data_IF_824532816334
#
_entry.id   IF_824532816334
#
_cell.length_a   1.000
_cell.length_b   1.000
_cell.length_c   1.000
_cell.angle_alpha   90.00
_cell.angle_beta   90.00
_cell.angle_gamma   90.00
#
_symmetry.space_group_name_H-M   'P 1'
#
loop_
_entity.id
_entity.type
_entity.pdbx_description
1 polymer ?
#
# COMPACT_ATOMS: atom_id res chain seq x y z
N UNK A 1 -89.37 11.23 1.47
CA UNK A 1 -88.80 10.57 0.41
C UNK A 1 -86.72 10.53 0.42
N UNK A 2 -86.35 9.98 -0.25
CA UNK A 2 -85.18 9.74 -0.67
C UNK A 2 -84.18 10.60 -0.34
N UNK A 3 -82.78 11.04 -0.42
CA UNK A 3 -81.62 9.78 -0.56
C UNK A 3 -80.40 10.50 -0.27
N UNK A 4 -78.91 10.03 0.08
CA UNK A 4 -78.11 9.44 1.03
C UNK A 4 -77.67 10.06 1.47
N UNK A 5 -76.27 9.62 2.55
CA UNK A 5 -75.19 8.08 1.75
C UNK A 5 -73.94 8.87 2.34
N UNK A 6 -73.48 7.52 2.94
CA UNK A 6 -71.98 7.07 3.25
C UNK A 6 -71.73 8.16 4.87
N UNK A 7 -70.42 7.44 5.19
CA UNK A 7 -69.17 6.07 5.38
C UNK A 7 -69.62 5.56 7.11
N UNK A 8 -68.86 4.67 6.47
CA UNK A 8 -69.04 4.04 8.02
C UNK A 8 -67.18 3.22 8.75
N UNK A 9 -67.49 2.87 9.80
CA UNK A 9 -66.30 2.60 10.36
C UNK A 9 -65.60 1.11 10.35
N UNK A 10 -65.01 0.50 11.16
CA UNK A 10 -64.91 0.32 13.24
C UNK A 10 -63.94 0.20 13.70
N UNK A 11 -64.11 -0.22 14.98
CA UNK A 11 -64.00 -0.31 16.63
C UNK A 11 -62.83 -1.44 16.77
N UNK A 12 -62.14 -1.05 17.83
CA UNK A 12 -61.65 -2.36 19.05
C UNK A 12 -62.73 -2.65 19.82
N UNK A 13 -62.34 -3.26 21.08
CA UNK A 13 -60.96 -3.96 21.67
C UNK A 13 -61.20 -5.23 22.09
N UNK A 14 -59.88 -5.98 22.93
CA UNK A 14 -60.36 -6.24 24.40
C UNK A 14 -59.07 -7.20 25.21
N UNK A 15 -58.68 -6.80 26.30
CA UNK A 15 -58.12 -7.07 26.86
C UNK A 15 -56.61 -8.64 27.16
N UNK A 16 -55.90 -8.09 27.70
CA UNK A 16 -54.69 -9.13 28.48
C UNK A 16 -53.94 -10.75 28.18
N UNK A 17 -53.27 -11.29 28.40
CA UNK A 17 -52.16 -10.73 30.04
C UNK A 17 -50.79 -10.81 29.78
N UNK A 18 -49.93 -10.55 31.00
CA UNK A 18 -48.44 -11.10 31.63
C UNK A 18 -47.90 -11.63 30.79
N UNK A 19 -46.54 -11.31 30.76
CA UNK A 19 -44.84 -12.06 30.96
C UNK A 19 -44.16 -11.14 31.03
N UNK A 20 -43.05 -11.15 32.09
CA UNK A 20 -41.76 -11.15 32.25
C UNK A 20 -40.75 -12.09 31.47
N UNK A 21 -39.99 -11.54 30.79
CA UNK A 21 -38.45 -12.35 29.98
C UNK A 21 -37.26 -11.56 29.73
N UNK A 22 -36.20 -11.45 29.95
CA UNK A 22 -35.10 -10.52 29.72
C UNK A 22 -34.30 -11.33 29.02
N UNK A 23 -33.90 -11.15 27.36
CA UNK A 23 -33.29 -12.14 26.62
C UNK A 23 -32.03 -10.86 25.79
N UNK A 24 -30.87 -11.05 26.51
CA UNK A 24 -29.72 -10.37 26.14
C UNK A 24 -29.52 -10.94 24.13
N UNK A 25 -30.10 -10.37 23.71
CA UNK A 25 -29.28 -10.43 21.64
C UNK A 25 -27.85 -9.95 22.19
N UNK A 26 -27.03 -10.89 21.79
CA UNK A 26 -25.62 -10.89 21.66
C UNK A 26 -25.33 -10.04 20.38
N UNK A 27 -24.09 -9.15 20.26
CA UNK A 27 -23.92 -8.13 19.47
C UNK A 27 -23.05 -9.05 18.78
N UNK A 28 -22.91 -9.89 18.24
CA UNK A 28 -22.34 -11.20 16.89
C UNK A 28 -22.20 -10.41 16.00
N UNK A 29 -22.08 -9.19 15.42
CA UNK A 29 -21.61 -8.64 14.38
C UNK A 29 -20.51 -8.85 13.75
N UNK A 30 -20.61 -10.12 13.10
CA UNK A 30 -19.46 -10.83 12.30
C UNK A 30 -19.18 -9.64 11.29
N UNK A 31 -17.65 -8.93 10.84
CA UNK A 31 -17.24 -8.44 10.30
C UNK A 31 -16.27 -9.10 9.08
N UNK A 32 -17.11 -9.80 8.53
CA UNK A 32 -16.66 -10.25 7.11
C UNK A 32 -16.12 -9.17 6.57
N UNK A 33 -14.58 -9.58 5.37
CA UNK A 33 -14.71 -8.64 4.62
C UNK A 33 -14.95 -8.93 3.75
N UNK A 34 -15.75 -7.29 3.03
CA UNK A 34 -16.29 -7.71 1.84
C UNK A 34 -15.35 -7.87 0.37
N UNK A 35 -15.39 -8.95 0.37
CA UNK A 35 -14.67 -10.21 -0.92
C UNK A 35 -15.53 -10.08 -2.51
N UNK A 36 -15.00 -9.57 -3.35
CA UNK A 36 -15.52 -10.31 -4.52
C UNK A 36 -16.48 -9.57 -5.12
N UNK A 37 -17.68 -8.88 -4.52
CA UNK A 37 -18.82 -8.33 -4.59
C UNK A 37 -19.12 -7.72 -6.02
N UNK A 38 -18.00 -7.49 -7.27
CA UNK A 38 -18.22 -7.08 -8.17
C UNK A 38 -17.33 -7.97 -9.67
N UNK A 39 -17.47 -9.05 -9.18
CA UNK A 39 -16.25 -9.55 -10.24
C UNK A 39 -17.39 -11.02 -11.10
N UNK A 40 -17.59 -10.85 -12.02
CA UNK A 40 -18.31 -11.94 -12.33
C UNK A 40 -17.79 -13.29 -12.94
N UNK A 41 -17.73 -14.12 -12.63
CA UNK A 41 -17.08 -15.49 -12.98
C UNK A 41 -15.78 -15.90 -12.25
N UNK A 42 -15.67 -14.33 -11.35
CA UNK A 42 -14.13 -14.85 -10.72
C UNK A 42 -14.63 -14.19 -9.44
N UNK A 43 -15.02 -15.04 -7.97
CA UNK A 43 -15.18 -14.90 -6.85
C UNK A 43 -13.91 -14.98 -6.18
N UNK A 44 -12.68 -15.16 -6.48
CA UNK A 44 -11.54 -14.91 -5.79
C UNK A 44 -10.62 -13.62 -6.33
N UNK A 45 -11.34 -12.97 -7.42
CA UNK A 45 -10.92 -11.82 -7.82
C UNK A 45 -10.07 -10.79 -6.43
N UNK A 46 -8.93 -10.21 -7.17
CA UNK A 46 -8.22 -8.93 -5.89
C UNK A 46 -8.92 -8.32 -6.32
N UNK A 47 -9.50 -7.49 -6.71
CA UNK A 47 -10.51 -6.48 -7.15
C UNK A 47 -10.03 -5.31 -7.12
N UNK A 48 -10.96 -4.00 -7.53
CA UNK A 48 -10.74 -2.57 -7.05
C UNK A 48 -11.13 -2.31 -5.74
N UNK A 49 -10.24 -1.56 -4.84
CA UNK A 49 -11.20 -1.44 -3.49
C UNK A 49 -11.70 -0.77 -3.16
N UNK A 50 -11.41 0.54 -4.31
CA UNK A 50 -12.43 1.95 -3.91
C UNK A 50 -12.11 2.63 -5.08
N UNK A 51 -12.93 3.34 -5.92
CA UNK A 51 -12.35 4.78 -5.93
C UNK A 51 -11.62 5.91 -5.19
N UNK A 52 -10.89 5.98 -5.66
CA UNK A 52 -10.47 7.75 -5.09
C UNK A 52 -10.32 8.12 -6.25
N UNK A 53 -11.37 9.53 -5.93
CA UNK A 53 -11.82 11.02 -6.54
C UNK A 53 -10.99 11.90 -6.41
N UNK A 54 -9.99 12.65 -7.19
CA UNK A 54 -9.12 13.25 -6.80
C UNK A 54 -9.11 14.76 -7.67
N UNK A 55 -9.25 15.89 -6.80
CA UNK A 55 -9.28 17.46 -7.69
C UNK A 55 -8.01 17.62 -8.57
N UNK A 56 -7.72 18.13 -9.53
CA UNK A 56 -6.48 18.32 -10.19
C UNK A 56 -5.87 19.67 -9.44
N UNK A 57 -6.67 20.86 -9.50
CA UNK A 57 -6.48 22.14 -9.09
C UNK A 57 -5.91 22.31 -7.62
N UNK A 58 -6.50 21.65 -6.92
CA UNK A 58 -6.07 21.35 -5.31
C UNK A 58 -4.67 20.73 -5.20
N UNK A 59 -4.69 19.73 -5.90
CA UNK A 59 -3.15 19.09 -5.52
C UNK A 59 -2.66 19.06 -6.76
N UNK A 60 -1.86 20.04 -7.64
CA UNK A 60 -1.41 19.74 -9.19
C UNK A 60 0.17 18.74 -8.87
N UNK A 61 0.64 18.30 -7.94
CA UNK A 61 1.93 17.64 -8.32
C UNK A 61 2.00 17.19 -7.36
N UNK A 62 1.92 14.73 -7.42
CA UNK A 62 1.98 14.31 -6.71
C UNK A 62 2.86 12.93 -7.23
N UNK A 63 3.50 12.19 -6.33
CA UNK A 63 4.19 11.43 -6.37
C UNK A 63 5.86 11.64 -5.70
N UNK A 64 6.24 10.94 -4.48
CA UNK A 64 7.25 10.68 -3.83
C UNK A 64 8.83 10.47 -4.61
N UNK A 65 8.72 10.32 -5.74
CA UNK A 65 9.85 10.02 -6.90
C UNK A 65 10.56 11.90 -6.73
N UNK A 66 9.33 12.66 -6.76
CA UNK A 66 9.16 14.02 -7.36
C UNK A 66 8.88 15.39 -6.45
N UNK A 67 7.86 14.74 -5.39
CA UNK A 67 7.39 15.76 -4.81
C UNK A 67 7.13 15.70 -3.60
N UNK A 68 6.64 16.23 -2.70
CA UNK A 68 6.27 16.33 -1.30
C UNK A 68 4.89 15.15 -1.41
N UNK A 69 3.52 15.60 -1.44
CA UNK A 69 2.43 15.07 -1.92
C UNK A 69 2.54 14.04 -2.61
N UNK A 70 1.74 13.02 -2.26
CA UNK A 70 1.36 12.19 -3.14
C UNK A 70 -0.26 11.18 -2.34
N UNK A 71 -0.73 10.49 -3.43
CA UNK A 71 -1.89 10.42 -2.91
C UNK A 71 -2.50 9.57 -1.52
N UNK A 72 -3.70 9.99 -1.26
CA UNK A 72 -3.93 10.26 -0.14
C UNK A 72 -4.79 8.33 -0.22
N UNK A 73 -3.58 7.72 0.13
CA UNK A 73 -3.54 6.24 0.25
C UNK A 73 -3.71 5.76 1.51
N UNK A 74 -4.63 4.79 2.02
CA UNK A 74 -4.06 4.25 3.53
C UNK A 74 -2.83 3.14 3.20
N UNK A 75 -2.93 3.09 4.59
CA UNK A 75 -1.30 1.54 4.41
C UNK A 75 -2.07 0.37 3.73
N UNK A 76 -0.67 -0.07 2.83
CA UNK A 76 -1.89 -1.04 1.92
C UNK A 76 -2.57 -1.23 1.03
N UNK A 77 -2.62 -0.05 0.36
CA UNK A 77 -2.97 0.86 -1.09
C UNK A 77 -1.75 0.74 -1.58
N UNK A 78 -2.28 0.52 -2.81
CA UNK A 78 -1.93 0.47 -3.90
C UNK A 78 -2.29 1.13 -5.54
N UNK A 79 -1.77 1.95 -6.14
CA UNK A 79 -2.00 2.81 -7.19
C UNK A 79 -1.30 2.02 -8.70
N UNK A 80 -2.05 1.26 -9.58
CA UNK A 80 -1.27 0.76 -10.88
C UNK A 80 -1.07 1.98 -11.89
N UNK A 81 -0.23 2.14 -12.66
CA UNK A 81 -0.14 3.06 -13.62
C UNK A 81 1.21 2.57 -14.74
N UNK A 82 0.60 2.89 -15.72
CA UNK A 82 0.71 2.21 -16.85
C UNK A 82 1.24 3.50 -18.28
N UNK A 83 2.70 3.63 -18.54
CA UNK A 83 2.62 4.46 -19.33
C UNK A 83 3.41 3.81 -20.76
N UNK A 84 3.59 4.80 -22.23
CA UNK A 84 3.92 5.00 -23.15
C UNK A 84 2.72 4.07 -23.80
N UNK A 85 1.74 3.72 -23.41
CA UNK A 85 0.82 2.77 -24.59
C UNK A 85 -0.21 3.78 -25.25
N UNK A 86 -0.92 3.26 -26.36
CA UNK A 86 -1.27 1.68 -26.30
C UNK A 86 -0.75 1.06 -27.41
N UNK A 87 0.34 0.29 -27.05
CA UNK A 87 0.58 -0.90 -28.13
C UNK A 87 -0.15 -2.20 -28.23
N UNK A 88 -0.66 -2.77 -29.26
CA UNK A 88 -1.71 -3.71 -29.00
C UNK A 88 -1.21 -5.22 -29.13
N UNK A 89 0.37 -5.61 -28.59
CA UNK A 89 0.83 -6.62 -28.74
C UNK A 89 0.89 -6.57 -27.23
N UNK A 90 0.88 -5.87 -26.32
CA UNK A 90 0.82 -5.77 -24.99
C UNK A 90 0.27 -5.55 -24.36
N UNK A 91 -0.40 -3.66 -24.28
CA UNK A 91 -1.69 -3.36 -23.99
C UNK A 91 -2.53 -4.10 -23.77
N UNK A 92 -2.87 -4.71 -24.74
CA UNK A 92 -4.10 -5.68 -24.91
C UNK A 92 -4.05 -6.71 -23.41
N UNK A 93 -2.81 -7.54 -24.01
CA UNK A 93 -3.06 -8.40 -22.68
C UNK A 93 -2.30 -7.94 -21.50
N UNK A 94 -1.72 -6.89 -20.91
CA UNK A 94 -2.07 -6.09 -19.99
C UNK A 94 -3.94 -5.74 -19.53
N UNK A 95 -4.63 -5.47 -20.17
CA UNK A 95 -5.99 -5.13 -20.04
C UNK A 95 -6.63 -6.73 -19.67
N UNK A 96 -6.14 -7.54 -20.80
CA UNK A 96 -6.61 -9.21 -20.07
C UNK A 96 -6.59 -9.64 -18.69
N UNK A 97 -5.03 -9.10 -18.28
CA UNK A 97 -4.60 -9.79 -17.01
C UNK A 97 -5.61 -8.89 -15.60
N UNK A 98 -6.23 -7.37 -16.20
CA UNK A 98 -6.75 -6.52 -15.35
C UNK A 98 -8.08 -6.81 -14.95
N UNK A 99 -8.14 -7.40 -16.45
CA UNK A 99 -9.70 -7.57 -16.63
C UNK A 99 -10.05 -8.98 -15.24
N UNK A 100 -9.31 -10.14 -15.91
CA UNK A 100 -9.22 -11.33 -14.81
C UNK A 100 -9.31 -11.26 -13.37
N UNK A 101 -9.07 -9.95 -12.90
CA UNK A 101 -8.71 -9.93 -11.54
C UNK A 101 -9.43 -9.08 -10.76
N UNK A 102 -10.26 -7.96 -12.02
CA UNK A 102 -11.08 -6.92 -11.97
C UNK A 102 -10.80 -5.95 -11.61
N UNK A 103 -8.94 -5.41 -11.55
CA UNK A 103 -8.47 -4.36 -11.23
C UNK A 103 -8.68 -3.64 -12.09
N UNK A 104 -8.81 -2.09 -11.29
CA UNK A 104 -8.60 -0.78 -12.68
C UNK A 104 -7.43 -0.04 -12.52
N UNK A 105 -7.01 0.54 -13.39
CA UNK A 105 -5.04 1.39 -13.33
C UNK A 105 -5.72 2.58 -14.18
N UNK A 106 -4.24 3.22 -13.69
CA UNK A 106 -4.39 4.56 -14.91
C UNK A 106 -3.59 4.64 -15.42
N UNK A 107 -3.84 4.68 -17.08
CA UNK A 107 -2.61 4.68 -18.14
C UNK A 107 -2.31 6.44 -19.12
N UNK A 108 -0.96 6.39 -19.12
CA UNK A 108 -0.67 7.56 -19.09
C UNK A 108 -0.05 7.11 -20.63
N UNK A 109 -1.30 7.79 -21.56
CA UNK A 109 -1.38 7.77 -22.92
C UNK A 109 -0.34 8.74 -24.00
N UNK A 110 0.59 8.05 -25.15
CA UNK A 110 1.57 8.76 -25.91
C UNK A 110 0.50 9.22 -26.99
N UNK A 111 0.59 10.14 -27.71
CA UNK A 111 -0.25 11.07 -28.25
C UNK A 111 -0.19 10.38 -29.80
N UNK A 112 1.14 9.61 -30.03
CA UNK A 112 1.15 9.26 -31.88
C UNK A 112 0.62 7.73 -31.37
N UNK A 113 1.07 6.73 -30.33
CA UNK A 113 0.66 5.93 -30.12
C UNK A 113 -1.07 5.70 -30.34
N UNK A 114 -2.14 7.05 -29.54
CA UNK A 114 -3.18 6.80 -29.77
C UNK A 114 -3.79 7.11 -31.04
N UNK A 115 -2.86 8.13 -32.11
CA UNK A 115 -3.43 8.45 -33.35
C UNK A 115 -2.91 7.19 -34.11
N UNK A 116 -2.42 6.01 -34.01
CA UNK A 116 -1.88 5.06 -34.67
C UNK A 116 -2.83 3.87 -33.90
N UNK A 117 -3.43 3.73 -32.86
CA UNK A 117 -4.37 2.81 -32.00
C UNK A 117 -5.38 2.97 -31.35
N UNK A 118 -6.23 3.93 -31.87
CA UNK A 118 -7.50 4.35 -31.37
C UNK A 118 -8.62 3.51 -30.58
N UNK A 119 -8.33 2.80 -31.58
CA UNK A 119 -9.23 1.22 -31.14
C UNK A 119 -8.78 0.56 -29.55
N UNK A 120 -7.18 1.13 -29.39
CA UNK A 120 -7.15 0.48 -27.76
C UNK A 120 -7.48 1.54 -27.02
N UNK A 121 -6.76 2.50 -27.10
CA UNK A 121 -7.13 4.20 -26.37
C UNK A 121 -8.28 3.78 -26.05
N UNK A 122 -9.91 3.30 -26.75
CA UNK A 122 -11.20 3.39 -26.27
C UNK A 122 -11.12 2.37 -25.18
N UNK A 123 -10.61 1.00 -25.74
CA UNK A 123 -10.34 0.13 -24.82
C UNK A 123 -10.14 -0.04 -23.50
N UNK A 124 -9.11 0.71 -23.31
CA UNK A 124 -8.87 1.03 -22.27
C UNK A 124 -9.79 1.78 -21.24
N UNK A 125 -10.55 2.82 -21.91
CA UNK A 125 -11.77 3.63 -21.01
C UNK A 125 -12.70 2.87 -21.13
N UNK A 126 -13.22 2.20 -22.27
CA UNK A 126 -14.41 1.15 -22.22
C UNK A 126 -14.42 0.22 -21.35
N UNK A 127 -13.14 -0.24 -20.84
CA UNK A 127 -12.73 -1.46 -19.87
C UNK A 127 -12.90 -1.06 -18.01
N UNK A 128 -13.11 0.63 -18.67
CA UNK A 128 -13.30 1.72 -16.88
C UNK A 128 -12.23 1.98 -16.44
N UNK A 129 -10.84 1.97 -17.02
CA UNK A 129 -9.39 2.77 -16.50
C UNK A 129 -9.84 3.79 -16.82
N UNK A 130 -8.58 4.79 -15.90
CA UNK A 130 -8.75 5.74 -16.67
C UNK A 130 -7.19 6.39 -17.35
N UNK A 131 -7.99 6.64 -18.22
CA UNK A 131 -6.99 7.13 -19.72
C UNK A 131 -6.87 8.74 -19.27
N UNK A 132 -5.01 8.93 -19.57
CA UNK A 132 -4.05 10.16 -19.17
C UNK A 132 -3.13 10.14 -20.10
N UNK A 133 -2.76 11.40 -20.19
CA UNK A 133 -1.66 11.81 -21.28
C UNK A 133 -0.15 11.65 -20.84
N UNK A 134 0.44 11.27 -21.89
CA UNK A 134 2.08 11.10 -21.85
C UNK A 134 3.26 12.08 -22.96
N UNK A 135 2.68 13.29 -23.52
CA UNK A 135 3.11 13.66 -24.24
C UNK A 135 3.22 12.95 -25.78
N UNK A 136 2.86 13.62 -26.84
CA UNK A 136 2.62 13.19 -28.14
C UNK A 136 3.66 12.42 -28.66
N UNK A 137 5.03 12.72 -28.07
CA UNK A 137 6.24 11.90 -28.82
C UNK A 137 7.11 11.03 -27.89
N UNK A 138 6.50 11.22 -26.47
CA UNK A 138 7.75 11.40 -25.51
C UNK A 138 9.19 11.31 -25.56
N UNK A 139 8.89 13.04 -25.57
CA UNK A 139 10.89 13.29 -25.63
C UNK A 139 11.52 13.34 -24.11
N UNK A 140 12.48 12.68 -24.18
CA UNK A 140 13.67 12.62 -22.42
C UNK A 140 14.07 13.72 -22.66
N UNK A 141 14.06 14.49 -23.33
CA UNK A 141 14.84 16.10 -22.57
C UNK A 141 13.12 17.08 -22.36
N UNK A 142 12.63 17.24 -21.88
CA UNK A 142 11.33 17.90 -21.53
C UNK A 142 11.77 19.13 -20.22
N UNK A 143 13.14 18.51 -19.54
CA UNK A 143 14.04 19.31 -18.00
C UNK A 143 14.57 20.05 -19.00
N UNK A 144 14.89 20.58 -20.56
CA UNK A 144 15.89 21.58 -21.07
C UNK A 144 15.06 21.68 -22.38
N UNK A 145 14.09 21.50 -22.43
CA UNK A 145 13.12 21.96 -24.07
C UNK A 145 13.02 22.98 -23.94
N UNK A 146 12.81 24.19 -25.12
CA UNK A 146 12.05 25.63 -24.97
C UNK A 146 10.80 24.91 -24.75
N UNK A 147 10.16 26.03 -23.80
CA UNK A 147 8.81 26.27 -23.18
C UNK A 147 7.95 25.60 -24.14
N UNK A 148 7.94 26.72 -25.53
CA UNK A 148 6.67 26.33 -26.81
C UNK A 148 6.60 25.47 -27.24
N UNK A 149 7.91 24.35 -27.55
CA UNK A 149 7.80 23.01 -28.02
C UNK A 149 7.38 22.02 -26.31
N UNK A 150 7.86 22.27 -25.48
CA UNK A 150 7.12 21.71 -24.23
C UNK A 150 5.53 21.67 -24.56
N UNK A 151 4.81 23.16 -24.73
CA UNK A 151 3.41 23.10 -24.77
C UNK A 151 2.93 22.17 -25.76
N UNK A 152 3.52 22.45 -27.20
CA UNK A 152 3.03 21.50 -28.42
C UNK A 152 2.86 19.72 -27.95
N UNK A 153 4.05 19.58 -27.68
CA UNK A 153 4.39 18.27 -26.80
C UNK A 153 2.98 17.51 -26.09
N UNK A 154 2.61 18.95 -25.07
CA UNK A 154 1.41 18.35 -24.32
C UNK A 154 0.42 18.39 -25.11
N UNK A 155 -0.02 19.73 -25.99
CA UNK A 155 -1.12 19.87 -26.21
C UNK A 155 -1.75 18.79 -27.57
N UNK A 156 -0.89 18.60 -28.22
CA UNK A 156 -0.96 17.39 -29.53
C UNK A 156 -1.19 16.36 -28.68
N UNK A 157 -0.60 15.91 -27.99
CA UNK A 157 -1.15 14.79 -27.69
C UNK A 157 -2.23 14.87 -26.80
N UNK A 158 -2.43 15.52 -25.79
CA UNK A 158 -4.01 15.57 -25.28
C UNK A 158 -4.91 15.42 -26.61
N UNK A 159 -5.17 15.98 -27.58
CA UNK A 159 -5.85 16.54 -28.92
C UNK A 159 -6.08 15.25 -29.70
N UNK A 160 -4.67 14.35 -29.36
CA UNK A 160 -4.80 12.82 -29.97
C UNK A 160 -5.31 11.98 -29.21
N UNK A 161 -5.56 12.09 -28.02
CA UNK A 161 -5.87 11.28 -26.91
C UNK A 161 -7.55 11.59 -26.85
N UNK A 162 -8.39 13.19 -26.84
CA UNK A 162 -9.24 13.22 -27.43
C UNK A 162 -10.00 12.62 -28.14
N UNK A 163 -9.11 13.08 -29.70
CA UNK A 163 -9.24 12.42 -30.78
C UNK A 163 -10.03 10.99 -31.33
N UNK A 164 -8.82 10.31 -29.92
CA UNK A 164 -9.55 8.32 -30.27
C UNK A 164 -10.28 8.08 -29.18
N UNK A 165 -10.52 8.64 -28.43
CA UNK A 165 -11.68 8.51 -27.31
C UNK A 165 -13.11 9.03 -27.81
N UNK A 166 -13.13 9.98 -29.01
CA UNK A 166 -14.31 10.34 -29.45
C UNK A 166 -15.02 11.62 -28.59
N UNK A 167 -14.87 11.91 -27.11
CA UNK A 167 -15.55 13.03 -26.58
C UNK A 167 -14.25 13.14 -25.61
N UNK A 168 -14.20 14.24 -25.29
CA UNK A 168 -12.67 14.95 -24.27
C UNK A 168 -13.36 14.83 -23.31
N UNK A 169 -14.35 14.28 -22.84
CA UNK A 169 -15.17 14.56 -21.38
C UNK A 169 -14.19 13.08 -20.62
N UNK A 170 -14.02 12.39 -21.39
CA UNK A 170 -13.24 11.00 -20.93
C UNK A 170 -12.03 11.02 -20.85
N UNK A 171 -11.20 11.98 -21.13
CA UNK A 171 -9.32 12.02 -20.74
C UNK A 171 -9.56 12.50 -19.47
N UNK A 172 -9.00 12.21 -18.34
CA UNK A 172 -8.57 12.76 -16.97
C UNK A 172 -7.63 13.94 -17.54
N UNK A 173 -7.93 14.87 -16.49
CA UNK A 173 -6.73 16.04 -16.39
C UNK A 173 -5.56 15.42 -15.56
N UNK A 174 -5.18 14.62 -16.35
CA UNK A 174 -3.69 13.70 -15.47
C UNK A 174 -2.63 13.92 -16.27
N UNK A 175 -1.41 14.63 -16.41
CA UNK A 175 -0.06 14.24 -17.13
C UNK A 175 0.90 13.98 -16.49
N UNK A 176 1.74 13.01 -17.24
CA UNK A 176 3.03 12.41 -16.46
C UNK A 176 3.96 12.66 -17.67
N UNK A 177 4.93 13.17 -16.98
CA UNK A 177 6.14 13.99 -17.81
C UNK A 177 7.18 12.72 -18.38
N UNK A 178 7.34 12.02 -19.71
CA UNK A 178 8.20 11.14 -20.04
C UNK A 178 9.51 11.44 -19.29
N UNK A 179 9.81 10.38 -19.19
CA UNK A 179 10.71 9.84 -18.43
C UNK A 179 11.37 10.76 -16.87
N UNK A 180 10.21 10.93 -16.74
CA UNK A 180 10.17 12.17 -15.46
C UNK A 180 11.02 13.38 -15.47
N UNK A 181 11.07 13.49 -16.61
CA UNK A 181 12.04 14.65 -17.05
C UNK A 181 11.43 16.23 -16.84
N UNK A 182 11.35 16.27 -15.24
CA UNK A 182 10.70 17.67 -15.39
C UNK A 182 11.21 18.78 -15.21
N UNK A 183 10.33 20.22 -15.86
CA UNK A 183 10.54 21.71 -15.46
C UNK A 183 9.85 22.33 -15.00
N UNK A 184 10.11 23.48 -14.15
CA UNK A 184 9.17 24.41 -13.70
C UNK A 184 8.50 25.10 -14.69
N UNK A 185 8.39 25.15 -15.79
CA UNK A 185 7.64 25.99 -16.61
C UNK A 185 6.70 24.92 -17.22
N UNK A 186 7.28 24.22 -17.55
CA UNK A 186 6.23 22.20 -17.65
C UNK A 186 5.39 22.28 -16.60
N UNK A 187 5.56 22.30 -15.35
CA UNK A 187 4.87 21.79 -14.23
C UNK A 187 3.71 23.32 -14.33
N UNK A 188 4.20 24.30 -14.18
CA UNK A 188 3.55 25.58 -14.22
C UNK A 188 2.49 25.69 -15.15
N UNK A 189 2.52 25.13 -16.43
CA UNK A 189 1.77 25.03 -17.83
C UNK A 189 0.41 24.30 -17.17
N UNK A 190 0.96 23.11 -17.23
CA UNK A 190 0.09 21.64 -16.83
C UNK A 190 -1.10 22.75 -15.87
N UNK A 191 -0.15 23.18 -14.57
CA UNK A 191 -1.28 23.81 -13.43
C UNK A 191 -1.86 24.62 -14.04
N UNK A 192 -1.42 25.25 -14.82
CA UNK A 192 -2.56 26.55 -15.42
C UNK A 192 -3.47 26.36 -16.81
N UNK A 193 -3.38 24.94 -16.85
CA UNK A 193 -4.61 24.34 -17.57
C UNK A 193 -5.69 23.57 -16.79
N UNK A 194 -5.42 23.71 -15.36
CA UNK A 194 -6.44 22.62 -14.68
C UNK A 194 -5.85 21.30 -14.53
N UNK A 195 -4.46 20.64 -15.13
CA UNK A 195 -3.93 19.61 -15.43
C UNK A 195 -3.09 19.10 -14.20
N UNK A 196 -3.08 18.02 -13.70
CA UNK A 196 -2.23 17.26 -12.52
C UNK A 196 -1.13 16.63 -12.75
N UNK A 197 0.27 17.23 -12.29
CA UNK A 197 1.12 16.12 -12.75
C UNK A 197 1.69 14.99 -12.12
N UNK A 198 1.79 14.10 -12.31
CA UNK A 198 1.87 12.95 -11.91
C UNK A 198 3.08 12.32 -12.02
N UNK A 199 3.79 12.01 -10.72
CA UNK A 199 5.01 11.53 -10.76
C UNK A 199 4.93 9.47 -10.46
N UNK A 200 5.58 9.09 -9.93
CA UNK A 200 5.49 7.74 -9.35
C UNK A 200 5.80 8.05 -8.11
N UNK A 201 5.40 6.91 -6.96
CA UNK A 201 6.05 6.87 -5.60
C UNK A 201 7.21 5.50 -5.63
N UNK A 202 7.31 4.75 -6.82
CA UNK A 202 8.38 3.47 -7.18
C UNK A 202 8.15 3.28 -8.36
N UNK A 203 8.64 2.56 -9.12
CA UNK A 203 8.98 1.96 -10.45
C UNK A 203 9.19 0.25 -10.09
N UNK A 204 8.88 -0.22 -10.99
CA UNK A 204 9.07 -1.34 -11.41
C UNK A 204 10.56 -1.92 -12.33
N UNK A 205 11.50 -0.85 -12.79
CA UNK A 205 12.31 -1.00 -13.42
C UNK A 205 11.89 -1.45 -14.90
N UNK A 206 10.57 -1.88 -15.07
CA UNK A 206 10.31 -2.95 -16.53
C UNK A 206 10.82 -2.14 -17.31
N UNK A 207 11.01 -0.95 -17.85
CA UNK A 207 11.60 -0.81 -19.10
C UNK A 207 13.38 -1.17 -19.28
N UNK A 208 13.56 -1.69 -18.09
CA UNK A 208 15.43 -2.13 -18.43
C UNK A 208 15.08 -3.36 -18.74
N UNK A 209 16.53 -3.38 -19.29
CA UNK A 209 17.20 -5.15 -19.30
C UNK A 209 17.39 -5.79 -18.21
N UNK A 210 15.57 -6.14 -17.58
CA UNK A 210 15.96 -7.30 -16.68
C UNK A 210 14.76 -8.60 -16.66
N UNK A 211 14.66 -8.98 -16.17
CA UNK A 211 13.68 -10.29 -16.18
C UNK A 211 12.36 -9.93 -15.66
N UNK A 212 11.34 -10.39 -16.09
CA UNK A 212 9.59 -10.59 -15.62
C UNK A 212 9.61 -10.97 -14.08
N UNK A 213 10.53 -11.94 -13.61
CA UNK A 213 10.69 -12.01 -11.80
C UNK A 213 11.54 -10.98 -10.93
N UNK A 214 12.55 -10.63 -12.19
CA UNK A 214 13.21 -8.98 -11.58
C UNK A 214 11.92 -7.90 -11.16
N UNK A 215 11.60 -7.93 -12.10
CA UNK A 215 10.10 -6.65 -12.41
C UNK A 215 9.43 -6.77 -11.05
N UNK A 216 9.03 -7.92 -10.75
CA UNK A 216 8.07 -8.61 -9.97
C UNK A 216 8.64 -8.62 -8.55
N UNK A 217 9.34 -8.07 -8.47
CA UNK A 217 10.30 -8.24 -7.13
C UNK A 217 10.84 -7.13 -6.79
N UNK A 218 11.20 -6.16 -7.99
CA UNK A 218 11.29 -4.78 -7.63
C UNK A 218 9.95 -3.64 -7.06
N UNK A 219 8.88 -4.20 -8.08
CA UNK A 219 7.72 -3.81 -7.50
C UNK A 219 7.09 -4.20 -6.19
N UNK A 220 7.22 -5.27 -5.29
CA UNK A 220 6.97 -5.74 -4.65
C UNK A 220 7.55 -5.40 -3.37
N UNK A 221 8.94 -5.16 -3.25
CA UNK A 221 9.92 -4.96 -2.92
C UNK A 221 10.16 -3.32 -1.80
N UNK A 222 9.94 -2.52 -3.27
CA UNK A 222 9.70 -1.61 -3.40
C UNK A 222 8.31 -1.06 -2.29
N UNK A 223 7.28 -1.68 -3.10
CA UNK A 223 5.98 -1.26 -2.39
C UNK A 223 6.01 -2.15 -0.71
N UNK A 224 6.80 -2.86 -0.24
CA UNK A 224 6.87 -3.38 1.16
C UNK A 224 7.68 -1.76 1.81
N UNK A 225 8.16 -1.43 1.57
CA UNK A 225 9.53 -1.02 1.70
C UNK A 225 8.49 0.98 2.37
N UNK A 226 8.00 0.92 1.29
CA UNK A 226 6.71 2.00 1.26
C UNK A 226 5.75 1.90 2.21
N UNK A 227 5.08 0.82 2.20
CA UNK A 227 3.63 0.69 2.60
C UNK A 227 2.52 0.87 2.10
N UNK A 228 2.42 1.72 0.98
CA UNK A 228 1.99 2.25 0.11
C UNK A 228 2.44 3.09 -1.04
N UNK A 229 1.78 3.41 -2.16
CA UNK A 229 1.80 3.87 -3.04
C UNK A 229 1.43 4.01 -4.64
N UNK A 230 1.87 5.37 -5.51
CA UNK A 230 1.82 4.79 -6.76
C UNK A 230 3.00 3.74 -7.05
N UNK A 231 2.50 2.59 -8.34
CA UNK A 231 3.54 2.23 -8.37
C UNK A 231 3.48 2.38 -10.54
N UNK A 232 4.99 2.31 -10.71
CA UNK A 232 5.07 2.82 -12.44
C UNK A 232 5.55 1.67 -12.69
N UNK A 233 4.63 1.08 -14.00
CA UNK A 233 4.79 0.27 -15.08
C UNK A 233 4.79 0.69 -16.39
N UNK A 234 4.86 -0.09 -17.75
CA UNK A 234 5.03 0.22 -18.98
C UNK A 234 3.77 -0.56 -19.77
N UNK A 235 3.33 -0.41 -20.00
CA UNK A 235 2.39 -1.66 -21.10
C UNK A 235 2.51 -1.99 -22.36
N UNK A 236 3.72 -1.61 -22.58
CA UNK A 236 4.20 -1.87 -23.99
C UNK A 236 5.59 -2.68 -23.95
N UNK A 237 5.74 -2.92 -22.36
CA UNK A 237 6.59 -3.51 -22.37
C UNK A 237 6.19 -5.75 -22.20
N UNK A 238 6.90 -6.33 -23.28
CA UNK A 238 6.56 -7.94 -23.01
C UNK A 238 6.91 -8.16 -21.21
N UNK A 239 7.78 -7.91 -20.81
CA UNK A 239 8.27 -8.32 -19.20
C UNK A 239 7.26 -8.21 -18.31
N UNK A 240 6.41 -6.79 -18.60
CA UNK A 240 5.50 -6.62 -17.93
C UNK A 240 4.04 -7.30 -17.60
N UNK A 241 4.27 -8.23 -19.04
CA UNK A 241 2.60 -8.94 -19.15
C UNK A 241 2.98 -10.00 -18.38
N UNK A 242 4.43 -10.59 -18.24
CA UNK A 242 4.79 -11.45 -17.67
C UNK A 242 4.94 -11.32 -16.35
N UNK A 243 5.35 -10.32 -15.80
CA UNK A 243 5.20 -10.11 -14.14
C UNK A 243 3.91 -9.85 -13.55
N UNK A 244 3.52 -8.99 -14.47
CA UNK A 244 2.34 -8.32 -13.56
C UNK A 244 0.60 -9.53 -13.00
N UNK A 245 0.43 -11.21 -13.45
CA UNK A 245 0.14 -11.83 -12.72
C UNK A 245 0.71 -12.59 -11.44
N UNK A 246 2.08 -12.53 -11.48
CA UNK A 246 2.60 -12.65 -10.18
C UNK A 246 2.25 -11.14 -9.24
N UNK A 247 2.63 -10.28 -10.07
CA UNK A 247 2.30 -8.93 -8.50
C UNK A 247 0.82 -9.29 -8.07
N UNK A 248 -0.20 -9.10 -8.93
CA UNK A 248 -1.21 -9.20 -8.83
C UNK A 248 -1.72 -10.30 -7.61
N UNK A 249 -0.82 -11.66 -7.57
CA UNK A 249 -1.39 -12.31 -6.76
C UNK A 249 -0.67 -12.18 -6.05
N UNK A 250 0.19 -11.93 -5.58
CA UNK A 250 1.08 -11.28 -4.28
C UNK A 250 0.82 -10.16 -3.34
N UNK A 251 0.03 -9.38 -3.95
CA UNK A 251 -0.59 -8.11 -3.28
C UNK A 251 -1.61 -9.13 -2.85
N UNK A 252 -2.70 -9.67 -3.61
CA UNK A 252 -3.75 -11.04 -3.03
C UNK A 252 -3.83 -11.19 -1.83
N UNK A 253 -2.29 -11.98 -2.10
CA UNK A 253 -1.94 -12.70 -0.95
C UNK A 253 -0.94 -12.10 0.37
N UNK A 254 -0.96 -10.73 0.20
CA UNK A 254 -0.46 -10.19 1.05
C UNK A 254 -1.35 -8.62 1.65
N UNK A 255 -2.30 -9.29 1.33
CA UNK A 255 -3.78 -8.07 1.96
C UNK A 255 -3.18 -6.59 1.13
N UNK A 256 -2.67 -6.57 0.34
CA UNK A 256 -2.81 -5.46 -0.66
C UNK A 256 -4.05 -4.88 -1.37
N UNK A 257 -4.48 -3.94 -1.18
CA UNK A 257 -6.00 -3.39 -2.24
C UNK A 257 -5.30 -2.45 -3.23
N UNK A 258 -6.17 -2.31 -4.33
CA UNK A 258 -5.91 -1.69 -5.46
C UNK A 258 -6.82 -0.62 -5.57
N UNK A 259 -6.34 0.66 -5.85
CA UNK A 259 -7.26 2.28 -5.63
C UNK A 259 -7.00 2.35 -7.13
N UNK A 260 -8.07 2.63 -7.49
CA UNK A 260 -8.38 3.54 -9.09
C UNK A 260 -8.54 4.81 -8.58
N UNK A 261 -7.84 5.40 -9.62
CA UNK A 261 -7.98 6.57 -8.97
C UNK A 261 -8.64 7.91 -10.80
N UNK A 262 -9.89 8.67 -10.09
CA UNK A 262 -10.11 9.38 -11.34
C UNK A 262 -10.21 11.02 -10.82
N UNK A 263 -10.41 11.89 -11.83
CA UNK A 263 -10.64 13.11 -11.64
C UNK A 263 -11.97 13.60 -11.05
N UNK A 264 -12.22 14.64 -10.21
CA UNK A 264 -13.35 15.26 -9.79
C UNK A 264 -13.77 16.22 -11.13
N UNK A 265 -15.37 16.05 -10.69
CA UNK A 265 -16.13 16.92 -11.90
C UNK A 265 -17.52 17.06 -11.07
N UNK A 266 -18.30 18.36 -11.57
CA UNK A 266 -19.37 18.58 -11.28
C UNK A 266 -20.36 17.30 -10.97
N UNK A 267 -20.40 16.58 -10.90
CA UNK A 267 -20.99 15.47 -10.74
C UNK A 267 -20.26 14.28 -9.64
N UNK A 268 -19.12 14.14 -9.70
CA UNK A 268 -18.43 13.36 -9.02
C UNK A 268 -17.51 14.14 -7.93
N UNK A 269 -17.52 14.76 -6.79
CA UNK A 269 -16.90 15.63 -6.25
C UNK A 269 -15.96 14.78 -5.27
N UNK A 270 -14.73 15.56 -5.07
CA UNK A 270 -13.34 15.06 -4.96
C UNK A 270 -13.65 14.39 -3.35
N UNK A 271 -12.89 13.24 -3.18
CA UNK A 271 -13.02 12.83 -1.74
C UNK A 271 -12.41 13.62 -0.87
N UNK A 272 -13.46 13.87 0.40
CA UNK A 272 -13.08 14.50 1.80
C UNK A 272 -11.93 13.68 2.13
N UNK A 273 -10.88 14.41 2.17
CA UNK A 273 -9.01 14.02 2.83
C UNK A 273 -8.58 15.40 3.37
N UNK A 274 -7.70 14.49 4.56
CA UNK A 274 -6.47 15.81 4.87
C UNK A 274 -5.50 15.96 4.30
N UNK A 275 -4.82 16.85 4.82
CA UNK A 275 -3.70 17.11 4.62
C UNK A 275 -2.82 16.43 4.58
N UNK A 276 -2.75 16.08 5.73
CA UNK A 276 -1.35 14.77 6.11
C UNK A 276 -2.05 13.33 5.38
N UNK A 277 -3.20 13.46 5.06
CA UNK A 277 -2.81 11.74 3.98
C UNK A 277 -2.42 11.69 2.69
N UNK A 278 -2.17 12.80 2.28
CA UNK A 278 -1.92 13.36 0.93
C UNK A 278 0.28 13.16 1.05
N UNK A 279 0.61 12.70 2.47
CA UNK A 279 1.62 12.78 2.64
C UNK A 279 1.91 11.01 2.82
N UNK A 280 3.15 10.72 2.45
CA UNK A 280 3.77 9.11 2.30
C UNK A 280 3.75 8.46 3.36
N UNK A 281 4.97 9.59 4.32
CA UNK A 281 5.04 9.00 5.70
C UNK A 281 4.44 10.41 6.30
N UNK A 282 3.30 10.60 6.43
CA UNK A 282 3.19 12.10 7.51
C UNK A 282 3.68 12.29 8.81
N UNK A 283 4.22 13.62 9.08
CA UNK A 283 4.56 13.33 10.19
C UNK A 283 4.10 12.84 10.99
N UNK A 284 4.37 12.30 12.34
CA UNK A 284 3.56 11.64 13.43
C UNK A 284 3.39 12.31 13.88
N UNK A 285 1.59 12.60 14.43
CA UNK A 285 0.90 13.80 14.92
C UNK A 285 1.53 14.15 16.40
N UNK A 286 2.45 15.38 16.35
CA UNK A 286 2.32 15.70 17.90
C UNK A 286 0.70 16.26 17.84
N UNK A 287 0.48 14.87 18.51
CA UNK A 287 -0.81 15.17 19.83
C UNK A 287 0.14 16.44 20.72
N UNK A 288 -0.46 17.58 20.80
CA UNK A 288 -0.20 18.46 21.51
C UNK A 288 0.10 17.42 23.28
N UNK A 289 1.01 17.25 23.72
CA UNK A 289 1.38 17.11 25.15
C UNK A 289 0.72 18.56 25.62
N UNK A 290 -0.02 19.16 25.73
CA UNK A 290 -0.17 20.53 26.23
C UNK A 290 0.23 19.80 27.90
N UNK A 291 1.28 20.28 28.57
CA UNK A 291 2.05 20.19 29.40
C UNK A 291 1.17 20.54 30.47
N UNK A 292 0.23 19.87 31.11
CA UNK A 292 -0.61 20.18 32.41
C UNK A 292 0.13 21.06 33.06
N UNK A 293 -0.63 22.28 33.52
CA UNK A 293 0.24 23.19 34.24
C UNK A 293 0.23 22.67 35.68
N UNK A 294 1.43 21.93 36.06
CA UNK A 294 2.36 21.46 36.99
C UNK A 294 1.27 21.55 38.15
N UNK A 295 0.59 20.69 38.82
CA UNK A 295 -0.36 20.69 39.79
C UNK A 295 0.04 21.53 40.88
N UNK A 296 -0.42 22.91 41.63
CA UNK A 296 -0.32 23.50 42.18
C UNK A 296 0.87 22.72 43.76
N UNK A 297 1.92 23.68 44.08
CA UNK A 297 2.16 22.56 45.19
C UNK A 297 1.44 22.81 46.39
N UNK A 298 0.68 21.74 46.87
CA UNK A 298 -0.33 22.11 47.55
C UNK A 298 0.19 21.52 48.88
N UNK A 299 1.16 23.08 49.53
CA UNK A 299 1.58 23.04 50.95
C UNK A 299 0.32 22.81 51.78
N UNK A 300 0.54 21.62 52.23
CA UNK A 300 -0.12 21.20 53.45
C UNK A 300 0.65 22.15 54.61
N UNK A 301 0.00 22.69 55.38
CA UNK A 301 0.12 23.61 56.72
C UNK A 301 0.49 22.23 57.40
N UNK A 302 1.39 22.31 58.31
CA UNK A 302 1.56 21.16 59.27
C UNK A 302 1.28 21.37 60.47
N UNK A 303 -0.40 20.91 60.33
CA UNK A 303 -0.93 21.06 61.99
C UNK A 303 -0.53 20.82 63.04
N UNK A 304 -0.68 21.83 63.77
CA UNK A 304 0.02 21.45 65.43
C UNK A 304 -0.31 20.75 66.10
N UNK A 305 -0.01 19.66 66.35
CA UNK A 305 -0.46 18.85 67.68
C UNK A 305 -2.20 19.23 67.97
N UNK A 306 -2.75 18.11 67.78
CA UNK A 306 -4.42 17.98 68.34
C UNK A 306 -3.50 17.07 69.46
N UNK A 307 -4.11 17.57 71.01
CA UNK A 307 -3.62 16.66 71.95
C UNK A 307 -4.21 15.62 72.05
N UNK A 308 -3.14 14.21 72.49
CA UNK A 308 -3.52 12.92 72.77
C UNK A 308 -3.81 12.95 74.22
N UNK A 309 -4.99 12.60 75.04
CA UNK A 309 -5.25 11.30 75.78
C UNK A 309 -4.43 10.23 75.64
N UNK A 310 -4.16 9.32 76.18
CA UNK A 310 -4.44 9.18 77.49
C UNK A 310 -3.26 7.96 78.36
N UNK A 311 -3.43 6.87 79.33
CA UNK A 311 -2.48 6.06 79.73
C UNK A 311 -1.35 6.76 80.41
N UNK A 312 -2.00 6.98 81.68
CA UNK A 312 -1.02 7.16 82.84
C UNK A 312 -0.71 5.43 83.28
N UNK A 313 0.34 5.10 83.96
CA UNK A 313 0.76 4.10 84.68
C UNK A 313 0.98 3.00 83.56
N UNK A 314 2.15 2.75 83.21
CA UNK A 314 3.96 2.43 84.00
C UNK A 314 3.50 1.37 84.87
N UNK A 315 4.82 0.81 86.03
CA UNK A 315 5.29 -0.66 86.87
C UNK A 315 4.37 -1.99 85.64
N UNK A 316 5.47 -3.11 86.08
CA UNK A 316 7.30 -3.35 86.78
C UNK A 316 7.17 -4.86 86.67
N UNK A 317 8.58 -4.77 86.73
CA UNK A 317 9.78 -6.12 87.29
C UNK A 317 9.37 -7.43 86.28
N UNK A 318 10.68 -7.05 85.15
CA UNK A 318 11.46 -8.23 85.28
C UNK A 318 12.09 -8.86 86.69
N UNK A 319 12.62 -9.85 87.05
CA UNK A 319 13.23 -10.33 87.65
C UNK A 319 14.59 -10.01 88.21
N UNK A 320 14.63 -9.64 89.64
CA UNK A 320 15.81 -9.90 90.36
C UNK A 320 17.06 -8.64 89.98
N UNK A 321 17.37 -7.40 90.27
CA UNK A 321 18.63 -7.51 90.55
C UNK A 321 19.72 -6.61 89.20
N UNK A 322 20.49 -5.12 90.02
CA UNK A 322 21.46 -4.39 89.16
C UNK A 322 21.37 -4.69 87.72
N UNK A 323 21.82 -3.49 87.21
CA UNK A 323 22.70 -2.28 87.07
C UNK A 323 23.90 -2.57 86.38
N UNK A 324 24.52 -2.05 85.78
CA UNK A 324 25.06 -0.66 85.80
C UNK A 324 25.02 0.20 84.43
N UNK A 325 25.03 1.38 83.80
CA UNK A 325 25.20 2.34 83.06
C UNK A 325 26.68 2.50 82.04
N UNK A 326 26.31 2.58 80.95
CA UNK A 326 26.84 3.86 80.31
C UNK A 326 28.22 4.04 79.20
N UNK A 327 28.37 5.10 78.97
CA UNK A 327 29.38 5.62 77.95
C UNK A 327 29.65 4.92 76.81
N UNK A 328 30.52 5.39 75.88
CA UNK A 328 30.81 4.92 74.45
C UNK A 328 31.13 6.01 73.42
N UNK A 329 31.75 6.74 73.11
CA UNK A 329 31.76 7.32 71.39
C UNK A 329 32.43 6.43 70.73
N UNK A 330 32.18 6.69 68.90
CA UNK A 330 32.20 5.14 68.13
C UNK A 330 33.61 5.35 67.53
N UNK A 331 33.21 4.05 66.13
CA UNK A 331 34.08 4.31 64.92
C UNK A 331 34.07 2.94 64.17
N UNK A 332 33.90 3.27 62.86
CA UNK A 332 34.38 2.90 61.84
C UNK A 332 33.44 1.14 61.28
N UNK A 333 32.52 1.67 60.40
CA UNK A 333 32.48 0.17 59.83
C UNK A 333 33.67 -0.39 59.18
N UNK A 334 34.05 -1.58 58.48
CA UNK A 334 33.74 -2.12 57.10
C UNK A 334 32.99 -3.47 56.77
N UNK A 335 32.62 -3.54 55.77
CA UNK A 335 32.79 -4.99 55.46
C UNK A 335 31.80 -6.09 55.24
N UNK A 336 30.92 -6.39 54.26
CA UNK A 336 30.70 -7.77 53.62
C UNK A 336 30.21 -9.08 54.16
N UNK A 337 29.01 -9.30 53.91
CA UNK A 337 28.55 -10.38 54.00
C UNK A 337 26.50 -10.90 53.68
N UNK A 338 26.92 -11.39 52.66
CA UNK A 338 25.76 -12.04 52.17
C UNK A 338 25.91 -13.11 53.08
N UNK A 339 24.93 -13.88 53.22
CA UNK A 339 24.44 -15.12 52.66
C UNK A 339 22.80 -15.26 52.81
N UNK A 340 22.44 -16.39 51.75
CA UNK A 340 21.21 -17.39 51.88
C UNK A 340 20.39 -17.45 51.96
N UNK A 341 19.21 -17.80 51.11
CA UNK A 341 17.85 -17.76 51.01
C UNK A 341 17.65 -19.73 51.66
N UNK A 342 16.57 -19.28 52.32
CA UNK A 342 16.27 -20.94 52.66
C UNK A 342 14.65 -21.01 52.57
N UNK A 343 13.41 -21.67 52.29
CA UNK A 343 12.24 -21.39 52.12
C UNK A 343 11.30 -22.09 53.24
N UNK A 344 10.06 -21.24 52.86
CA UNK A 344 8.87 -21.82 53.44
C UNK A 344 7.67 -21.71 53.20
N UNK A 345 6.28 -22.77 52.96
CA UNK A 345 5.18 -22.13 51.65
C UNK A 345 4.31 -22.94 52.29
N UNK A 346 3.01 -22.31 52.68
CA UNK A 346 1.83 -22.64 52.50
C UNK A 346 0.90 -21.86 53.01
N UNK A 347 0.25 -20.46 52.26
CA UNK A 347 -1.22 -20.94 51.63
C UNK A 347 -2.09 -20.68 53.14
N UNK A 348 -3.37 -20.09 53.24
CA UNK A 348 -4.06 -20.10 52.31
C UNK A 348 -5.02 -18.60 52.55
N UNK A 349 -5.26 -18.03 51.74
CA UNK A 349 -6.89 -16.98 51.26
C UNK A 349 -7.20 -15.69 51.94
N UNK A 350 -7.71 -14.86 51.73
CA UNK A 350 -8.18 -14.59 50.07
C UNK A 350 -8.12 -12.57 50.14
N UNK A 351 -6.79 -12.44 49.73
CA UNK A 351 -7.44 -10.61 48.95
C UNK A 351 -8.29 -10.60 47.96
N UNK A 352 -9.30 -9.45 48.01
CA UNK A 352 -9.67 -8.90 47.01
C UNK A 352 -8.92 -8.60 45.43
N UNK A 353 -9.32 -8.75 44.35
CA UNK A 353 -8.41 -8.62 43.50
C UNK A 353 -8.34 -7.69 42.65
N UNK A 354 -6.56 -7.50 42.17
CA UNK A 354 -6.51 -6.56 41.46
C UNK A 354 -6.27 -7.41 39.67
N UNK A 355 -7.05 -6.23 38.70
CA UNK A 355 -6.19 -7.01 37.86
C UNK A 355 -5.17 -7.13 36.95
N UNK A 356 -4.27 -7.73 36.29
CA UNK A 356 -3.16 -8.88 36.07
C UNK A 356 -3.08 -8.00 34.41
N UNK A 357 -1.86 -7.24 33.92
CA UNK A 357 -1.51 -6.99 33.14
C UNK A 357 -0.66 -7.93 32.04
N UNK A 358 -1.41 -8.81 31.93
CA UNK A 358 -1.07 -9.55 30.64
C UNK A 358 -2.00 -9.06 29.46
N UNK A 359 -1.24 -8.96 27.89
CA UNK A 359 -1.66 -8.64 26.50
C UNK A 359 -0.81 -8.51 25.50
N UNK A 360 0.52 -9.36 25.92
CA UNK A 360 1.35 -9.47 24.63
C UNK A 360 2.08 -10.85 24.90
N UNK A 361 1.33 -11.60 25.58
CA UNK A 361 1.85 -13.29 25.84
C UNK A 361 1.23 -13.93 24.55
N UNK A 362 2.36 -14.64 23.43
CA UNK A 362 1.99 -14.86 22.19
C UNK A 362 2.05 -16.98 22.67
N UNK A 363 1.36 -17.54 22.48
CA UNK A 363 1.29 -18.88 22.57
C UNK A 363 2.09 -19.43 21.17
N UNK A 364 2.87 -20.29 21.38
CA UNK A 364 3.34 -21.13 20.54
C UNK A 364 2.46 -22.57 20.22
N UNK A 365 2.37 -23.01 19.42
CA UNK A 365 1.47 -24.52 18.90
C UNK A 365 2.20 -25.12 18.99
N UNK A 366 2.14 -25.97 20.18
CA UNK A 366 2.95 -27.65 20.09
C UNK A 366 1.95 -28.75 19.37
N UNK A 367 2.97 -29.70 18.47
CA UNK A 367 2.18 -30.84 18.28
C UNK A 367 2.42 -31.78 18.69
N UNK A 368 1.75 -32.50 19.00
CA UNK A 368 1.72 -33.94 19.33
C UNK A 368 2.49 -35.23 18.63
N UNK A 369 3.39 -35.81 19.13
CA UNK A 369 3.79 -36.95 18.55
C UNK A 369 3.44 -38.44 18.70
N UNK A 370 3.27 -39.15 17.61
CA UNK A 370 2.41 -40.56 17.89
C UNK A 370 3.48 -40.87 16.65
N UNK A 371 4.09 -42.45 16.83
CA UNK A 371 4.34 -43.22 16.23
C UNK A 371 5.98 -43.42 15.73
N UNK A 372 6.22 -44.80 16.98
CA UNK A 372 8.18 -44.84 16.58
C UNK A 372 7.90 -46.01 15.78
N UNK A 373 9.11 -46.07 14.75
CA UNK A 373 9.12 -47.25 13.96
C UNK A 373 10.52 -47.51 13.52
N UNK A 374 11.54 -48.63 13.56
CA UNK A 374 12.56 -48.82 12.99
C UNK A 374 13.19 -49.07 11.52
N UNK A 375 14.03 -48.24 11.54
CA UNK A 375 14.96 -49.11 10.44
C UNK A 375 15.42 -49.89 9.66
N UNK A 376 15.71 -49.25 8.23
CA UNK A 376 16.88 -50.58 7.24
C UNK A 376 17.61 -49.75 6.41
N UNK A 377 18.46 -49.46 6.47
CA UNK A 377 19.24 -48.77 5.61
C UNK A 377 20.06 -49.59 4.30
N UNK A 378 19.79 -49.89 3.34
CA UNK A 378 20.23 -50.18 2.26
C UNK A 378 20.80 -49.35 1.15
N UNK A 379 22.18 -49.52 0.24
CA UNK A 379 22.47 -48.28 -0.55
C UNK A 379 23.37 -49.02 -2.05
N UNK A 380 22.88 -48.32 -3.09
CA UNK A 380 23.62 -48.42 -4.23
C UNK A 380 23.29 -49.59 -4.94
N UNK A 381 24.20 -49.41 -6.34
CA UNK A 381 25.02 -48.49 -6.74
C UNK A 381 25.02 -47.57 -8.29
N UNK A 382 25.91 -46.71 -8.45
CA UNK A 382 26.03 -46.35 -9.72
C UNK A 382 25.79 -46.95 -11.12
N UNK A 383 25.87 -46.13 -11.79
CA UNK A 383 25.43 -46.73 -13.58
C UNK A 383 26.09 -45.77 -14.60
N UNK A 384 26.67 -45.42 -15.70
CA UNK A 384 26.81 -44.35 -16.59
C UNK A 384 26.28 -44.53 -17.85
N UNK A 385 26.10 -43.49 -19.11
CA UNK A 385 26.46 -43.01 -19.77
C UNK A 385 27.03 -43.85 -21.18
N UNK A 386 26.99 -43.71 -22.35
CA UNK A 386 26.44 -42.83 -23.29
C UNK A 386 25.52 -43.23 -24.64
N UNK A 387 25.59 -42.88 -25.58
CA UNK A 387 24.76 -42.81 -26.76
C UNK A 387 24.97 -43.99 -28.04
N UNK A 388 23.57 -44.24 -29.21
CA UNK A 388 23.95 -44.84 -30.36
C UNK A 388 23.70 -43.50 -31.50
N UNK A 389 24.45 -43.44 -32.42
CA UNK A 389 24.24 -42.87 -34.06
C UNK A 389 23.88 -43.99 -34.91
N UNK A 390 23.36 -43.15 -35.79
CA UNK A 390 23.13 -43.59 -36.78
C UNK A 390 22.15 -42.80 -37.96
N UNK A 391 21.62 -41.64 -38.73
CA UNK A 391 22.87 -41.74 -39.93
C UNK A 391 22.17 -42.16 -40.81
N UNK A 392 21.73 -41.19 -42.18
CA UNK A 392 22.34 -41.21 -43.51
C UNK A 392 21.66 -40.21 -44.13
N UNK A 393 22.09 -39.47 -45.22
CA UNK A 393 22.05 -38.28 -45.75
C UNK A 393 21.94 -38.08 -47.35
N UNK A 394 21.48 -36.78 -47.56
CA UNK A 394 21.51 -36.21 -48.94
C UNK A 394 20.65 -36.87 -50.04
N UNK A 395 20.52 -35.77 -51.47
CA UNK A 395 21.25 -34.91 -51.36
C UNK A 395 19.86 -33.46 -51.63
N UNK A 396 19.88 -32.78 -52.31
CA UNK A 396 19.26 -31.46 -52.41
C UNK A 396 18.51 -30.83 -53.73
N UNK A 397 17.69 -30.26 -53.97
CA UNK A 397 17.36 -29.24 -54.58
C UNK A 397 17.16 -28.07 -54.30
N UNK A 398 17.42 -26.89 -54.81
CA UNK A 398 17.02 -25.59 -54.78
C UNK A 398 15.97 -24.92 -54.95
N UNK A 399 14.98 -23.71 -53.80
CA UNK A 399 14.17 -22.96 -54.41
C UNK A 399 14.51 -21.59 -53.51
N UNK A 400 14.98 -20.45 -54.11
CA UNK A 400 14.71 -19.25 -53.34
C UNK A 400 13.86 -18.61 -53.10
N UNK A 401 13.89 -18.02 -51.91
CA UNK A 401 12.89 -16.75 -51.12
C UNK A 401 13.05 -15.69 -51.93
N UNK A 402 11.61 -15.14 -52.39
CA UNK A 402 11.88 -13.11 -52.51
C UNK A 402 11.99 -12.24 -51.33
N UNK A 403 12.70 -11.44 -51.37
CA UNK A 403 13.26 -10.06 -50.63
C UNK A 403 12.01 -8.81 -50.42
N UNK A 404 11.83 -8.62 -49.36
CA UNK A 404 11.10 -7.62 -49.33
C UNK A 404 12.14 -6.60 -47.83
N UNK A 405 12.42 -5.38 -48.04
CA UNK A 405 13.27 -4.83 -46.99
C UNK A 405 12.70 -4.28 -45.77
N UNK A 406 13.58 -4.24 -44.91
CA UNK A 406 13.29 -3.13 -43.66
C UNK A 406 14.87 -2.39 -43.88
N UNK A 407 14.53 -1.24 -43.64
CA UNK A 407 15.51 -0.25 -43.22
C UNK A 407 15.75 0.50 -41.27
N UNK A 408 16.68 1.28 -40.98
CA UNK A 408 16.59 1.89 -39.72
C UNK A 408 17.01 1.33 -38.66
N UNK A 409 17.81 0.08 -38.34
CA UNK A 409 18.99 0.67 -37.27
C UNK A 409 20.01 0.30 -37.39
N UNK A 410 21.19 1.61 -37.32
CA UNK A 410 22.97 1.29 -37.35
C UNK A 410 23.32 1.57 -35.96
N UNK A 411 23.88 0.75 -35.35
CA UNK A 411 24.66 0.68 -34.45
C UNK A 411 26.14 1.43 -34.34
N UNK A 412 26.67 2.37 -33.79
CA UNK A 412 27.61 3.18 -34.03
C UNK A 412 28.53 2.35 -32.99
N UNK A 413 29.67 2.04 -33.94
CA UNK A 413 30.92 1.50 -33.26
C UNK A 413 31.96 2.71 -32.97
N UNK A 414 33.02 2.93 -32.65
CA UNK A 414 33.78 3.69 -31.93
C UNK A 414 35.33 3.26 -32.28
N UNK A 415 36.01 3.51 -33.27
CA UNK A 415 37.27 3.50 -33.46
C UNK A 415 38.17 4.18 -34.49
N UNK A 416 39.00 5.09 -34.86
CA UNK A 416 40.11 5.36 -35.98
C UNK A 416 40.26 7.19 -35.70
N UNK A 417 41.70 7.38 -35.06
CA UNK A 417 42.46 8.01 -35.19
C UNK A 417 42.99 8.13 -36.16
N UNK A 418 42.97 9.06 -37.34
CA UNK A 418 44.26 9.61 -38.52
C UNK A 418 44.22 11.26 -38.67
N UNK A 419 45.34 11.27 -39.04
CA UNK A 419 45.44 13.06 -39.07
C UNK A 419 45.83 13.23 -40.77
N UNK A 420 44.71 14.13 -41.44
CA UNK A 420 45.56 14.56 -43.02
C UNK A 420 45.59 16.59 -42.63
N UNK A 421 46.53 16.67 -43.23
CA UNK A 421 46.86 18.00 -43.12
C UNK A 421 46.51 18.42 -44.75
N UNK A 422 45.92 19.91 -45.00
CA UNK A 422 46.55 20.99 -45.63
C UNK A 422 45.45 21.05 -46.48
N UNK A 423 45.88 22.96 -47.09
CA UNK A 423 45.52 23.14 -48.14
C UNK A 423 44.00 23.24 -49.37
N UNK A 424 43.63 24.35 -49.09
CA UNK A 424 42.99 25.80 -49.83
C UNK A 424 42.55 26.45 -49.13
#
# INVERSE_FOLDING_TARGET
MQDTGQRLAPNLPRWATTLFAACAVAFAGSTAPARGAGCPGHPDALGTSRTLVVDPAAHPRIGTMQYEETLPLRPGEVVLTFDDGPLPRHSNKVLDILAAECVKATFFLVGRMARQFPAGVRRVYDEGHTVATHSENHPLNFNSMPAEQARREIDDGIEAIKTALGDPARLAPFFRIPGLKRANTVEDYLASQGIMTWSADFPADDWRHISASQVAQLALSRLAAKGKGILLLHDIQARTVEALPTILRELKARGYRIVHVVPADSRQPATPTEPWQWRLHPPALQVARTRWPAPPRFVFLKEGSLPMPDATYADSYGHDGAALQAAGRPRRAPTTGWPRTTPYSVANTLGFPIPALDLFAIQAAEASALGTGQIRHLAGPSGSRPPRQRANARPATAIAPPQSLLPGSAPINAAGLKTATGVH
#
